data_IF_810322653331
#
_entry.id   IF_810322653331
#
_cell.length_a   1.000
_cell.length_b   1.000
_cell.length_c   1.000
_cell.angle_alpha   90.00
_cell.angle_beta   90.00
_cell.angle_gamma   90.00
#
_symmetry.space_group_name_H-M   'P 1'
#
loop_
_entity.id
_entity.type
_entity.pdbx_description
1 polymer ?
#
# COMPACT_ATOMS: atom_id res chain seq x y z
N UNK A 1 -13.17 8.28 -12.62
CA UNK A 1 -11.92 8.97 -13.26
C UNK A 1 -10.97 9.34 -11.73
N UNK A 2 -9.95 8.66 -11.20
CA UNK A 2 -9.22 9.21 -10.58
C UNK A 2 -8.00 9.98 -10.70
N UNK A 3 -8.45 11.10 -9.73
CA UNK A 3 -7.60 12.60 -9.45
C UNK A 3 -6.22 12.99 -9.29
N UNK A 4 -5.79 11.57 -8.97
CA UNK A 4 -4.48 11.60 -8.88
C UNK A 4 -3.21 9.84 -10.07
N UNK A 5 -2.70 10.42 -9.91
CA UNK A 5 -1.68 9.16 -11.11
C UNK A 5 -2.09 7.65 -10.34
N UNK A 6 -2.26 6.95 -10.73
CA UNK A 6 -2.30 5.63 -10.20
C UNK A 6 -1.29 4.83 -10.55
N UNK A 7 -0.61 4.60 -9.66
CA UNK A 7 1.02 3.88 -9.45
C UNK A 7 1.23 2.28 -8.92
N UNK A 8 2.03 1.49 -9.09
CA UNK A 8 1.90 0.46 -8.65
C UNK A 8 3.11 0.66 -7.56
N UNK A 9 3.28 -0.27 -6.85
CA UNK A 9 4.11 -0.45 -5.18
C UNK A 9 5.39 -0.33 -6.01
N UNK A 10 5.94 -1.25 -7.43
CA UNK A 10 7.29 -0.60 -7.06
C UNK A 10 7.36 0.16 -8.20
N UNK A 11 6.64 1.14 -8.61
CA UNK A 11 7.03 2.17 -9.37
C UNK A 11 7.50 3.73 -8.60
N UNK A 12 6.98 3.27 -7.55
CA UNK A 12 7.61 4.56 -6.78
C UNK A 12 8.26 4.75 -6.05
N UNK A 13 9.29 5.55 -5.53
CA UNK A 13 10.70 5.73 -4.79
C UNK A 13 10.11 5.12 -3.23
N UNK A 14 11.79 5.11 -2.85
CA UNK A 14 11.94 4.13 -1.51
C UNK A 14 11.27 4.83 -0.28
N UNK A 15 10.59 6.40 -0.68
CA UNK A 15 9.96 7.17 0.70
C UNK A 15 8.69 6.56 0.49
N UNK A 16 8.08 6.88 -0.63
CA UNK A 16 6.70 6.37 -0.94
C UNK A 16 6.52 4.96 -0.67
N UNK A 17 7.41 4.14 -0.75
CA UNK A 17 7.35 2.76 -0.79
C UNK A 17 7.11 2.39 1.31
N UNK A 18 7.77 3.13 1.54
CA UNK A 18 7.88 3.45 3.34
C UNK A 18 6.45 3.60 3.56
N UNK A 19 6.02 4.50 3.04
CA UNK A 19 4.72 5.34 3.25
C UNK A 19 3.67 4.44 3.61
N UNK A 20 3.64 4.02 2.06
CA UNK A 20 3.20 2.91 1.55
C UNK A 20 2.49 1.32 2.42
N UNK A 21 3.74 1.03 2.75
CA UNK A 21 4.10 0.29 4.00
C UNK A 21 3.07 0.25 5.31
N UNK A 22 3.91 1.37 5.82
CA UNK A 22 3.17 1.81 6.89
C UNK A 22 1.80 2.36 7.05
N UNK A 23 1.06 2.82 5.99
CA UNK A 23 -0.51 2.60 5.88
C UNK A 23 -0.99 1.22 5.78
N UNK A 24 -0.37 0.75 4.96
CA UNK A 24 -0.66 -0.85 4.85
C UNK A 24 -0.90 -1.30 6.50
N UNK A 25 0.13 -1.20 7.36
CA UNK A 25 -0.17 -1.97 8.28
C UNK A 25 -0.83 -1.05 9.73
N UNK A 26 -1.23 0.42 9.46
CA UNK A 26 -1.74 1.07 10.62
C UNK A 26 -3.05 1.35 10.11
N UNK A 27 -3.17 1.04 8.19
CA UNK A 27 -4.74 1.84 8.69
C UNK A 27 -5.24 0.68 7.03
N UNK A 28 -4.83 -0.16 6.47
CA UNK A 28 -5.19 -0.64 5.57
C UNK A 28 -5.64 -2.18 6.46
N UNK A 29 -4.93 -2.81 7.32
CA UNK A 29 -5.05 -3.78 7.67
C UNK A 29 -4.84 -3.75 9.35
N UNK A 30 -5.38 -3.13 9.88
CA UNK A 30 -4.85 -2.91 11.26
C UNK A 30 -5.03 -4.32 12.49
N UNK A 31 -5.75 -4.83 12.07
CA UNK A 31 -5.83 -6.31 12.98
C UNK A 31 -5.16 -7.10 12.49
N UNK A 32 -4.41 -7.65 11.41
CA UNK A 32 -3.27 -8.57 11.20
C UNK A 32 -2.39 -8.24 12.55
N UNK A 33 -1.69 -9.57 12.23
CA UNK A 33 -0.38 -9.73 13.21
C UNK A 33 1.02 -9.68 12.09
N UNK A 34 1.88 -8.67 12.32
CA UNK A 34 2.43 -8.96 11.57
C UNK A 34 3.98 -9.23 12.30
N UNK A 35 3.68 -9.24 13.48
CA UNK A 35 4.70 -9.69 14.13
C UNK A 35 5.66 -11.01 13.96
N UNK A 36 5.13 -11.72 13.51
CA UNK A 36 5.99 -12.54 12.58
C UNK A 36 6.88 -12.81 11.50
N UNK A 37 6.32 -11.43 11.06
CA UNK A 37 7.27 -11.25 9.46
C UNK A 37 8.92 -10.97 9.99
N UNK A 38 9.42 -11.73 9.31
CA UNK A 38 10.67 -12.17 9.57
C UNK A 38 11.93 -10.63 8.74
N UNK A 39 11.59 -10.02 7.66
CA UNK A 39 11.70 -9.15 6.93
C UNK A 39 10.99 -8.46 5.96
N UNK A 40 11.11 -7.04 5.56
CA UNK A 40 10.40 -6.48 4.76
C UNK A 40 9.75 -6.88 3.38
N UNK A 41 10.39 -7.70 2.67
CA UNK A 41 10.24 -8.52 1.76
C UNK A 41 8.75 -9.46 1.58
N UNK A 42 8.59 -9.76 2.96
CA UNK A 42 7.41 -10.76 3.10
C UNK A 42 6.39 -9.59 3.59
N UNK A 43 6.58 -8.31 4.33
CA UNK A 43 5.53 -7.51 4.26
C UNK A 43 5.39 -6.89 2.43
N UNK A 44 6.26 -6.86 1.95
CA UNK A 44 5.88 -6.23 0.52
C UNK A 44 4.99 -7.68 0.02
N UNK A 45 5.50 -8.43 -0.20
CA UNK A 45 4.40 -9.75 -0.49
C UNK A 45 3.19 -9.42 -0.05
N UNK A 46 3.11 -9.38 1.14
CA UNK A 46 1.43 -9.44 1.49
C UNK A 46 0.57 -7.72 0.76
N UNK A 47 1.37 -6.70 0.32
CA UNK A 47 1.17 -5.76 0.38
C UNK A 47 0.61 -5.78 -1.21
N UNK A 48 1.67 -6.57 -1.86
CA UNK A 48 1.31 -6.87 -3.82
C UNK A 48 0.40 -7.51 -3.68
N UNK A 49 0.13 -9.05 -2.78
CA UNK A 49 -0.92 -9.87 -2.87
C UNK A 49 -2.69 -9.11 -2.61
N UNK A 50 -2.47 -8.25 -1.57
CA UNK A 50 -3.46 -7.65 -1.24
C UNK A 50 -3.80 -6.47 -2.52
N UNK A 51 -3.05 -5.99 -2.74
CA UNK A 51 -3.07 -5.21 -4.08
C UNK A 51 -4.08 -5.99 -4.96
N UNK A 52 -3.78 -7.17 -5.60
CA UNK A 52 -4.44 -7.72 -6.84
C UNK A 52 -5.32 -7.72 -6.29
N UNK A 53 -6.23 -8.17 -4.89
CA UNK A 53 -7.47 -8.13 -5.14
C UNK A 53 -7.96 -7.10 -4.36
N UNK A 54 -7.89 -5.87 -4.22
CA UNK A 54 -8.41 -4.72 -3.98
C UNK A 54 -8.75 -3.72 -5.05
N UNK A 55 -9.59 -2.81 -4.78
CA UNK A 55 -9.62 -2.02 -5.18
C UNK A 55 -8.54 -0.33 -4.86
N UNK A 56 -7.92 -0.56 -4.09
CA UNK A 56 -7.23 0.61 -3.63
C UNK A 56 -6.00 0.80 -4.98
N UNK A 57 -5.78 2.15 -4.64
CA UNK A 57 -4.54 2.80 -5.53
C UNK A 57 -3.57 3.40 -5.15
N UNK A 58 -2.63 3.74 -5.56
CA UNK A 58 -1.62 4.69 -4.78
C UNK A 58 -1.36 5.71 -5.59
N UNK A 59 -0.73 6.56 -5.16
CA UNK A 59 -0.30 7.92 -5.19
C UNK A 59 1.13 8.30 -5.52
N UNK A 60 2.02 8.81 -6.14
CA UNK A 60 3.67 8.89 -5.94
C UNK A 60 4.00 8.98 -4.82
N UNK A 61 3.30 9.48 -4.05
CA UNK A 61 3.90 9.26 -2.49
C UNK A 61 3.55 8.17 -2.09
N UNK A 62 3.10 7.02 -2.02
CA UNK A 62 2.98 6.11 -1.65
C UNK A 62 1.14 6.00 -0.27
N UNK A 63 0.51 7.19 -1.05
CA UNK A 63 -0.87 7.50 -0.03
C UNK A 63 -1.99 6.19 -0.46
N UNK A 64 -2.20 5.56 -0.07
CA UNK A 64 -3.81 4.74 -0.08
C UNK A 64 -4.83 5.28 -0.45
N UNK A 65 -5.58 5.24 -2.23
CA UNK A 65 -6.81 5.39 -1.94
C UNK A 65 -8.00 4.48 -2.56
N UNK A 66 -9.24 4.66 -1.56
CA UNK A 66 -10.26 3.62 -1.66
C UNK A 66 -10.56 3.94 -3.35
N UNK A 67 -10.82 2.62 -4.01
CA UNK A 67 -11.84 2.92 -5.18
C UNK A 67 -11.07 4.19 -6.16
N UNK A 68 -9.94 4.10 -5.78
CA UNK A 68 -9.01 5.27 -6.44
C UNK A 68 -9.69 7.28 -6.42
N UNK A 69 -10.49 7.01 -5.45
CA UNK A 69 -11.05 8.58 -5.33
C UNK A 69 -10.92 9.04 -3.67
N UNK A 70 -10.77 7.99 -2.67
CA UNK A 70 -11.26 8.44 -1.32
C UNK A 70 -9.62 8.48 -0.48
N UNK A 71 -8.77 9.07 -0.15
CA UNK A 71 -7.67 8.72 0.47
C UNK A 71 -8.24 7.93 1.84
N UNK A 72 -7.09 6.96 1.61
CA UNK A 72 -7.43 6.33 3.28
C UNK A 72 -6.63 7.38 4.44
#
# INVERSE_FOLDING_TARGET
MAWHDNYTYNEVNVEAKLNCLAEYVYSICPYEDFGDLKSIEELEYCVREFWKSSDYTLDKNGNWYDGGFQKI
#
